data_IF_623887778938
#
_entry.id   IF_623887778938
#
_cell.length_a   1.000
_cell.length_b   1.000
_cell.length_c   1.000
_cell.angle_alpha   90.00
_cell.angle_beta   90.00
_cell.angle_gamma   90.00
#
_symmetry.space_group_name_H-M   'P 1'
#
loop_
_entity.id
_entity.type
_entity.pdbx_description
1 polymer ?
#
# COMPACT_ATOMS: atom_id res chain seq x y z
N UNK A 1 1.12 -1.22 -8.22
CA UNK A 1 1.53 -0.48 -6.99
C UNK A 1 1.53 0.69 -6.88
N UNK A 2 1.14 1.37 -5.81
CA UNK A 2 0.69 2.75 -5.39
C UNK A 2 1.59 2.96 -4.38
N UNK A 3 2.45 3.99 -4.40
CA UNK A 3 3.90 4.70 -3.93
C UNK A 3 3.78 6.12 -3.97
N UNK A 4 3.65 6.64 -2.96
CA UNK A 4 3.38 7.73 -2.70
C UNK A 4 4.67 8.61 -3.19
N UNK A 5 6.02 8.07 -2.94
CA UNK A 5 7.06 9.08 -3.02
C UNK A 5 7.98 8.45 -4.03
N UNK A 6 8.43 9.29 -4.95
CA UNK A 6 8.72 9.11 -6.13
C UNK A 6 10.27 9.49 -5.67
N UNK A 7 10.97 9.64 -4.75
CA UNK A 7 12.13 9.90 -4.04
C UNK A 7 12.78 8.29 -3.98
N UNK A 8 12.10 7.76 -2.92
CA UNK A 8 12.05 6.26 -2.73
C UNK A 8 12.16 5.48 -3.50
N UNK A 9 11.38 5.20 -4.99
CA UNK A 9 11.55 4.88 -5.71
C UNK A 9 12.69 4.99 -6.74
N UNK A 10 13.60 6.40 -7.36
CA UNK A 10 14.20 6.81 -7.96
C UNK A 10 15.78 6.27 -6.96
N UNK A 11 15.52 6.53 -5.48
CA UNK A 11 16.67 5.47 -5.35
C UNK A 11 17.02 3.72 -4.72
N UNK A 12 15.87 3.48 -5.33
CA UNK A 12 15.72 1.92 -5.30
C UNK A 12 16.16 1.42 -6.21
N UNK A 13 15.69 2.43 -7.60
CA UNK A 13 16.20 2.05 -8.79
C UNK A 13 17.18 2.28 -8.74
N UNK A 14 17.97 2.78 -8.20
CA UNK A 14 19.56 3.12 -8.45
C UNK A 14 20.52 2.14 -7.32
N UNK A 15 19.86 1.97 -6.06
CA UNK A 15 20.72 1.39 -5.59
C UNK A 15 20.11 -0.07 -5.22
N UNK A 16 19.23 -0.56 -5.05
CA UNK A 16 18.64 -1.98 -5.17
C UNK A 16 18.23 -2.45 -6.54
N UNK A 17 18.99 -2.20 -7.57
CA UNK A 17 19.06 -2.81 -8.79
C UNK A 17 18.73 -4.61 -8.57
N UNK A 18 19.00 -4.69 -8.00
CA UNK A 18 19.56 -6.99 -7.54
C UNK A 18 18.10 -7.27 -7.44
N UNK A 19 17.13 -6.09 -6.74
CA UNK A 19 15.54 -6.30 -6.44
C UNK A 19 14.74 -5.73 -7.55
N UNK A 20 14.90 -4.60 -8.09
CA UNK A 20 13.29 -3.74 -8.58
C UNK A 20 14.26 -4.03 -9.99
N UNK A 21 15.03 -4.78 -10.70
CA UNK A 21 15.33 -4.70 -12.35
C UNK A 21 15.24 -3.44 -12.51
N UNK A 22 14.44 -3.42 -14.21
CA UNK A 22 14.45 -2.04 -14.49
C UNK A 22 12.37 -2.05 -14.28
N UNK A 23 11.79 -2.53 -13.57
CA UNK A 23 10.60 -2.14 -13.25
C UNK A 23 10.35 -0.63 -12.41
N UNK A 24 11.14 -0.11 -12.20
CA UNK A 24 11.06 1.40 -11.81
C UNK A 24 11.54 2.56 -12.60
N UNK A 25 12.04 2.25 -13.76
CA UNK A 25 12.60 2.94 -14.35
C UNK A 25 11.45 2.41 -15.65
N UNK A 26 10.43 2.09 -15.87
CA UNK A 26 9.54 1.88 -17.21
C UNK A 26 8.06 2.51 -15.81
N UNK A 27 8.04 1.91 -15.00
CA UNK A 27 6.75 1.81 -14.13
C UNK A 27 5.43 1.85 -14.63
N UNK A 28 5.44 1.04 -16.30
CA UNK A 28 4.45 0.51 -16.50
C UNK A 28 4.92 -0.32 -17.50
N UNK A 29 3.84 -1.72 -17.83
CA UNK A 29 3.96 -3.10 -18.31
C UNK A 29 2.84 -3.65 -18.91
N UNK A 30 2.98 -4.64 -19.89
CA UNK A 30 1.73 -4.86 -19.92
C UNK A 30 0.94 -6.02 -18.79
N UNK A 31 1.61 -6.20 -17.86
CA UNK A 31 0.89 -7.01 -16.13
C UNK A 31 0.82 -5.91 -15.67
N UNK A 32 1.63 -4.97 -15.40
CA UNK A 32 1.73 -4.09 -14.10
C UNK A 32 1.60 -2.37 -14.60
N UNK A 33 1.08 -2.19 -13.15
CA UNK A 33 1.58 -0.52 -13.26
C UNK A 33 1.81 0.36 -11.85
N UNK A 34 2.28 1.07 -11.88
CA UNK A 34 3.03 1.84 -10.31
C UNK A 34 2.52 3.47 -10.97
N UNK A 35 1.70 3.80 -9.67
CA UNK A 35 0.67 5.00 -9.41
C UNK A 35 1.83 5.66 -8.65
N UNK A 36 2.14 6.62 -8.73
CA UNK A 36 2.94 7.35 -7.77
C UNK A 36 1.79 8.25 -7.49
N UNK A 37 1.23 8.13 -6.19
CA UNK A 37 0.04 9.23 -5.36
C UNK A 37 -0.25 8.65 -3.94
N UNK A 38 -0.73 9.02 -3.41
CA UNK A 38 -1.49 8.67 -2.00
C UNK A 38 -2.05 7.55 -2.22
N UNK A 39 -2.26 6.01 -1.64
CA UNK A 39 -2.88 5.29 -1.61
C UNK A 39 -4.26 5.35 -1.47
N UNK A 40 -4.66 6.37 -0.47
CA UNK A 40 -6.10 6.49 0.07
C UNK A 40 -6.97 6.90 -1.08
N UNK A 41 -5.94 7.59 -2.09
CA UNK A 41 -6.68 8.63 -2.81
C UNK A 41 -7.27 7.35 -4.16
N UNK A 42 -6.25 6.90 -3.99
CA UNK A 42 -6.25 5.58 -5.48
C UNK A 42 -7.67 4.50 -4.92
N UNK A 43 -7.20 4.35 -3.94
CA UNK A 43 -8.41 3.09 -3.48
C UNK A 43 -9.71 3.76 -3.46
N UNK A 44 -9.92 4.77 -3.13
CA UNK A 44 -11.52 5.39 -3.46
C UNK A 44 -11.73 5.69 -4.60
N UNK A 45 -10.96 5.61 -5.83
CA UNK A 45 -10.69 5.91 -7.40
C UNK A 45 -11.72 4.58 -7.60
N UNK A 46 -10.64 3.08 -7.09
CA UNK A 46 -11.07 2.03 -7.41
C UNK A 46 -12.50 1.27 -7.10
N UNK A 47 -12.89 2.16 -5.90
CA UNK A 47 -14.16 1.57 -4.80
C UNK A 47 -15.74 2.26 -6.00
N UNK A 48 -15.45 3.54 -6.84
CA UNK A 48 -15.82 4.05 -7.49
C UNK A 48 -16.05 3.65 -8.78
N UNK A 49 -15.17 2.89 -9.40
CA UNK A 49 -14.90 2.13 -10.53
C UNK A 49 -15.72 0.26 -9.99
N UNK A 50 -15.99 0.19 -9.37
CA UNK A 50 -15.94 -1.28 -8.72
C UNK A 50 -14.97 -2.01 -9.04
N UNK A 51 -13.55 -1.67 -8.84
CA UNK A 51 -12.50 -2.58 -9.78
C UNK A 51 -12.18 -3.07 -8.21
N UNK A 52 -12.01 -4.77 -8.50
CA UNK A 52 -11.55 -5.34 -7.38
C UNK A 52 -10.39 -6.55 -7.56
N UNK A 53 -9.94 -7.00 -6.43
CA UNK A 53 -8.56 -7.18 -6.96
C UNK A 53 -8.42 -8.50 -5.59
N UNK A 54 -7.53 -9.82 -6.40
CA UNK A 54 -7.60 -11.20 -5.98
C UNK A 54 -6.95 -10.96 -4.49
N UNK A 55 -5.82 -10.19 -4.53
CA UNK A 55 -4.69 -9.74 -3.53
C UNK A 55 -4.34 -8.48 -3.48
N UNK A 56 -4.42 -8.20 -1.75
CA UNK A 56 -3.76 -7.11 -1.59
C UNK A 56 -2.95 -6.75 -0.70
N UNK A 57 -1.89 -5.97 -0.83
CA UNK A 57 -0.57 -6.18 -0.25
C UNK A 57 -0.28 -4.93 0.31
N UNK A 58 -0.76 -4.53 1.69
CA UNK A 58 -0.66 -3.34 2.53
C UNK A 58 0.86 -2.93 3.21
N UNK A 59 1.67 -3.20 2.19
CA UNK A 59 3.34 -2.76 2.52
C UNK A 59 3.58 -1.29 2.61
N UNK A 60 3.02 -0.48 3.92
CA UNK A 60 3.66 0.70 4.30
C UNK A 60 4.48 0.57 5.02
N UNK A 61 4.93 1.91 5.53
CA UNK A 61 5.55 2.00 6.59
C UNK A 61 5.28 1.75 7.98
N UNK A 62 6.04 1.72 8.91
CA UNK A 62 4.93 1.53 10.15
C UNK A 62 4.37 2.40 10.62
N UNK A 63 4.81 3.89 10.54
CA UNK A 63 3.86 5.13 10.62
C UNK A 63 3.38 5.50 8.97
N UNK A 64 2.33 5.69 8.93
CA UNK A 64 2.22 6.52 7.89
C UNK A 64 2.56 7.63 7.28
N UNK A 65 2.55 8.07 6.07
CA UNK A 65 2.95 9.11 5.65
C UNK A 65 1.68 9.53 4.90
N UNK A 66 0.90 10.69 5.56
CA UNK A 66 0.01 11.41 5.38
C UNK A 66 0.39 13.42 5.23
N UNK A 67 -0.29 13.37 4.09
CA UNK A 67 -0.28 14.65 3.26
C UNK A 67 -1.41 15.95 4.27
N UNK A 68 -2.42 15.33 4.96
CA UNK A 68 -3.19 15.64 6.04
C UNK A 68 -3.36 15.29 6.72
N UNK A 69 -3.69 15.92 7.96
CA UNK A 69 -3.77 15.74 9.41
C UNK A 69 -5.24 14.57 9.89
N UNK A 70 -4.16 13.77 10.32
CA UNK A 70 -5.05 12.27 10.19
C UNK A 70 -5.24 12.29 12.38
N UNK A 71 -6.40 12.26 12.48
CA UNK A 71 -6.44 12.13 14.20
C UNK A 71 -5.31 11.25 14.86
N UNK A 72 -6.06 10.26 15.73
CA UNK A 72 -4.87 9.09 15.63
C UNK A 72 -4.44 7.99 15.05
N UNK A 73 -3.28 8.09 15.19
CA UNK A 73 -2.45 6.36 14.48
C UNK A 73 -3.43 5.69 13.92
N UNK A 74 -4.00 4.83 14.67
CA UNK A 74 -5.07 3.56 14.94
C UNK A 74 -6.13 4.27 13.94
N UNK A 75 -6.89 5.26 13.98
CA UNK A 75 -8.09 6.41 12.52
C UNK A 75 -7.31 5.90 11.44
N UNK A 76 -6.13 5.86 11.04
CA UNK A 76 -5.51 5.73 10.02
C UNK A 76 -5.61 4.47 9.41
N UNK A 77 -4.93 3.68 10.31
CA UNK A 77 -4.97 2.20 9.92
C UNK A 77 -6.53 1.62 9.86
N UNK A 78 -7.40 1.95 10.47
CA UNK A 78 -8.28 1.46 10.70
C UNK A 78 -9.63 2.15 8.94
N UNK A 79 -9.35 2.83 8.92
CA UNK A 79 -9.89 3.36 7.44
C UNK A 79 -9.07 2.67 6.26
N UNK A 80 -7.78 2.66 6.30
CA UNK A 80 -6.59 2.00 5.49
C UNK A 80 -6.92 0.63 5.33
N UNK A 81 -7.50 0.11 6.28
CA UNK A 81 -8.12 -1.48 6.32
C UNK A 81 -9.32 -1.83 5.86
N UNK A 82 -10.25 -0.77 5.91
CA UNK A 82 -11.91 -0.73 5.70
C UNK A 82 -11.75 -0.13 4.13
N UNK A 83 -11.06 0.79 3.38
CA UNK A 83 -10.77 0.83 1.96
C UNK A 83 -10.49 -0.59 1.52
N UNK A 84 -9.04 -0.88 2.18
CA UNK A 84 -8.71 -2.54 1.13
C UNK A 84 -9.74 -3.98 1.25
N UNK A 85 -10.35 -3.64 2.13
CA UNK A 85 -10.87 -4.77 2.12
C UNK A 85 -12.32 -4.39 1.06
N UNK A 86 -12.82 -3.20 0.94
CA UNK A 86 -13.91 -2.66 -0.30
C UNK A 86 -13.49 -2.86 -1.44
N UNK A 87 -12.08 -3.00 -1.66
CA UNK A 87 -11.57 -3.18 -3.57
C UNK A 87 -11.08 -4.93 -3.22
N UNK A 88 -11.55 -5.07 -2.21
CA UNK A 88 -11.08 -7.13 -1.76
C UNK A 88 -12.53 -7.37 -2.92
N UNK A 89 -11.94 -8.41 -3.65
CA UNK A 89 -13.06 -9.92 -4.00
C UNK A 89 -13.30 -10.50 -2.62
N UNK A 90 -14.51 -11.03 -2.72
CA UNK A 90 -14.86 -11.38 -1.36
C UNK A 90 -14.13 -12.83 -1.46
N UNK A 91 -13.56 -13.39 -2.06
CA UNK A 91 -12.57 -14.67 -2.18
C UNK A 91 -11.40 -13.82 -2.00
N UNK A 92 -10.85 -12.66 -1.86
CA UNK A 92 -9.40 -12.40 -1.89
C UNK A 92 -8.88 -12.63 -0.70
N UNK A 93 -7.47 -12.20 -0.94
CA UNK A 93 -6.67 -12.30 0.31
C UNK A 93 -5.92 -10.83 0.54
N UNK A 94 -6.07 -10.08 1.77
CA UNK A 94 -5.11 -8.85 2.23
C UNK A 94 -3.79 -9.59 3.40
N UNK A 95 -2.79 -8.94 2.97
CA UNK A 95 -1.31 -9.13 3.52
C UNK A 95 -0.92 -8.11 3.67
N UNK A 96 -0.17 -7.74 4.92
CA UNK A 96 0.76 -6.87 5.49
C UNK A 96 1.31 -7.58 6.42
N UNK A 97 2.76 -6.69 6.26
CA UNK A 97 3.37 -6.67 7.72
C UNK A 97 2.91 -6.95 8.92
N UNK A 98 2.65 -7.76 9.96
CA UNK A 98 2.85 -6.80 11.28
C UNK A 98 4.18 -5.96 12.17
N UNK A 99 3.93 -6.44 13.37
CA UNK A 99 5.22 -5.84 14.22
C UNK A 99 6.45 -7.02 14.52
N UNK A 100 7.22 -6.40 15.24
CA UNK A 100 7.96 -7.05 15.88
C UNK A 100 7.40 -8.32 16.81
N UNK A 101 7.58 -8.99 17.14
CA UNK A 101 6.71 -10.20 17.58
C UNK A 101 6.60 -9.95 19.47
N UNK A 102 7.80 -8.98 19.91
CA UNK A 102 7.41 -8.52 21.11
C UNK A 102 6.45 -7.73 21.70
N UNK A 103 5.79 -6.90 20.75
CA UNK A 103 5.39 -6.10 20.70
C UNK A 103 3.61 -6.15 21.14
N UNK A 104 3.58 -6.64 22.26
CA UNK A 104 1.95 -7.90 22.46
C UNK A 104 0.59 -6.70 22.72
N UNK A 105 0.49 -5.43 23.05
CA UNK A 105 0.16 -4.56 23.37
C UNK A 105 -0.73 -4.15 21.96
N UNK A 106 0.32 -3.94 20.69
CA UNK A 106 -0.42 -3.87 19.39
C UNK A 106 -0.61 -5.23 18.55
N UNK A 107 -1.97 -5.48 19.02
CA UNK A 107 -2.58 -6.59 18.54
C UNK A 107 -3.04 -6.41 17.30
N UNK A 108 -2.14 -6.06 16.46
CA UNK A 108 -2.70 -6.17 14.62
C UNK A 108 -3.16 -7.86 14.42
N UNK A 109 -4.60 -8.01 14.90
CA UNK A 109 -4.06 -9.63 14.85
C UNK A 109 -5.10 -9.68 13.50
N UNK A 110 -4.40 -10.06 12.43
CA UNK A 110 -5.25 -10.28 11.13
C UNK A 110 -5.99 -11.67 10.93
#
# INVERSE_FOLDING_TARGET
MLEIDDVVMKACSKHMRSICGDVLDKRSGDNYQIIVEDCMKSMQTFIKEDRKFDYVFGDLTDIPITATPTGELWDFFHNMLQLSFKILKPSGKFMTHGNGSSSVEVNLIL
#
